data_IF_709261879412
#
_entry.id   IF_709261879412
#
_cell.length_a   1.000
_cell.length_b   1.000
_cell.length_c   1.000
_cell.angle_alpha   90.00
_cell.angle_beta   90.00
_cell.angle_gamma   90.00
#
_symmetry.space_group_name_H-M   'P 1'
#
loop_
_entity.id
_entity.type
_entity.pdbx_description
1 polymer ?
#
# COMPACT_ATOMS: atom_id res chain seq x y z
N UNK A 1 9.84 15.06 -1.61
CA UNK A 1 8.77 15.13 -2.35
C UNK A 1 8.11 13.91 -2.49
N UNK A 2 6.76 13.82 -1.61
CA UNK A 2 5.88 12.85 -1.86
C UNK A 2 5.46 12.77 -3.06
N UNK A 3 5.43 11.26 -3.82
CA UNK A 3 5.40 10.69 -4.67
C UNK A 3 4.16 11.14 -4.89
N UNK A 4 3.61 11.73 -6.27
CA UNK A 4 2.10 12.59 -6.54
C UNK A 4 1.14 11.25 -7.41
N UNK A 5 0.08 10.82 -6.75
CA UNK A 5 -0.31 9.60 -7.67
C UNK A 5 -2.06 9.15 -7.16
N UNK A 6 -2.97 8.75 -7.53
CA UNK A 6 -3.31 7.42 -6.29
C UNK A 6 -2.60 6.62 -5.85
N UNK A 7 -3.07 6.44 -4.54
CA UNK A 7 -2.53 5.71 -3.62
C UNK A 7 -2.84 4.38 -3.20
N UNK A 8 -2.32 3.46 -2.94
CA UNK A 8 -2.96 2.25 -2.30
C UNK A 8 -1.75 1.51 -1.56
N UNK A 9 -2.27 1.22 -0.13
CA UNK A 9 -1.80 0.56 1.03
C UNK A 9 -1.69 -0.84 0.95
N UNK A 10 -0.92 -1.78 0.93
CA UNK A 10 -0.52 -2.61 2.14
C UNK A 10 0.05 -3.53 2.89
N UNK A 11 -0.80 -4.36 3.22
CA UNK A 11 -0.71 -4.67 4.73
C UNK A 11 -1.40 -5.59 5.47
N UNK A 12 -1.07 -6.12 6.51
CA UNK A 12 -1.62 -7.12 7.46
C UNK A 12 -2.82 -5.86 8.22
N UNK A 13 -2.98 -5.08 8.57
CA UNK A 13 -4.31 -4.34 8.91
C UNK A 13 -5.23 -4.26 8.52
N UNK A 14 -6.45 -4.04 9.03
CA UNK A 14 -7.63 -4.80 8.40
C UNK A 14 -7.88 -2.71 8.12
N UNK A 15 -7.37 -1.68 8.48
CA UNK A 15 -7.18 -0.63 7.74
C UNK A 15 -6.46 -0.36 6.37
N UNK A 16 -5.65 -1.20 5.78
CA UNK A 16 -4.94 -1.12 4.20
C UNK A 16 -5.84 -1.27 3.26
N UNK A 17 -5.89 -0.72 2.02
CA UNK A 17 -6.79 -1.11 0.77
C UNK A 17 -6.90 -2.34 0.44
N UNK A 18 -5.16 -3.31 1.00
CA UNK A 18 -5.27 -4.99 0.31
C UNK A 18 -4.46 -5.20 1.73
N UNK A 19 -5.81 -6.08 2.37
CA UNK A 19 -4.88 -7.09 3.53
C UNK A 19 -4.38 -8.50 2.93
N UNK A 20 -3.22 -8.50 3.70
CA UNK A 20 -2.65 -9.72 3.63
C UNK A 20 -2.67 -10.67 4.81
N UNK A 21 -3.00 -11.24 5.23
CA UNK A 21 -3.47 -11.99 6.90
C UNK A 21 -2.09 -13.17 6.61
N UNK A 22 -0.80 -12.33 6.73
CA UNK A 22 0.44 -12.86 6.69
C UNK A 22 1.34 -12.57 8.14
N UNK A 23 1.48 -12.96 9.50
CA UNK A 23 2.78 -12.66 10.43
C UNK A 23 3.72 -12.08 9.90
N UNK A 24 4.29 -12.60 8.49
CA UNK A 24 5.24 -11.77 8.36
C UNK A 24 5.41 -10.68 7.07
N UNK A 25 4.06 -10.02 7.48
CA UNK A 25 3.46 -9.09 6.73
C UNK A 25 3.12 -7.63 7.97
N UNK A 26 4.15 -6.76 7.35
CA UNK A 26 4.13 -5.55 8.44
C UNK A 26 2.51 -4.95 8.66
N UNK A 27 1.94 -4.60 9.53
CA UNK A 27 0.72 -3.77 9.54
C UNK A 27 0.58 -2.68 8.28
N UNK A 28 1.63 -1.91 8.21
CA UNK A 28 1.68 -0.87 6.67
C UNK A 28 2.88 -1.29 6.17
N UNK A 29 2.77 -2.20 5.14
CA UNK A 29 3.88 -2.80 4.47
C UNK A 29 4.55 -2.30 3.12
N UNK A 30 3.61 -1.71 2.21
CA UNK A 30 3.79 -1.16 1.14
C UNK A 30 3.36 -0.26 0.48
N UNK A 31 3.12 1.15 -0.03
CA UNK A 31 2.56 1.90 -0.62
C UNK A 31 2.80 1.90 -1.84
N UNK A 32 1.37 1.50 -2.91
CA UNK A 32 1.78 1.97 -4.32
C UNK A 32 1.32 3.10 -5.47
N UNK A 33 1.93 3.74 -5.81
CA UNK A 33 1.36 5.07 -6.31
C UNK A 33 1.58 6.01 -7.68
N UNK A 34 0.28 5.26 -8.32
CA UNK A 34 0.07 5.32 -9.57
C UNK A 34 0.48 6.46 -10.09
N UNK A 35 1.89 6.13 -10.86
CA UNK A 35 2.44 7.58 -11.57
C UNK A 35 1.75 7.39 -13.17
N UNK A 36 1.51 8.08 -13.64
CA UNK A 36 0.39 8.33 -14.87
C UNK A 36 0.99 8.06 -16.16
N UNK A 37 0.77 6.57 -16.66
CA UNK A 37 1.95 6.23 -17.97
C UNK A 37 1.36 7.04 -19.09
N UNK A 38 2.75 7.36 -19.15
CA UNK A 38 2.48 7.96 -20.73
C UNK A 38 2.02 7.51 -21.67
#
# INVERSE_FOLDING_TARGET
>A
MPLEGERITIGRHPEVDIVIENPSVSRHHAELIAKGGG
#
